data_IF_340732430054
#
_entry.id   IF_340732430054
#
_cell.length_a   1.000
_cell.length_b   1.000
_cell.length_c   1.000
_cell.angle_alpha   90.00
_cell.angle_beta   90.00
_cell.angle_gamma   90.00
#
_symmetry.space_group_name_H-M   'P 1'
#
loop_
_entity.id
_entity.type
_entity.pdbx_description
1 polymer ?
#
# COMPACT_ATOMS: atom_id res chain seq x y z
N UNK A 1 -8.17 12.78 13.69
CA UNK A 1 -7.71 11.83 12.63
C UNK A 1 -6.54 12.52 11.97
N UNK A 2 -5.14 12.54 11.94
CA UNK A 2 -4.42 12.94 11.56
C UNK A 2 -3.94 12.40 9.92
N UNK A 3 -3.07 13.34 9.11
CA UNK A 3 -2.67 12.68 7.54
C UNK A 3 -2.03 11.25 7.81
N UNK A 4 -1.79 11.00 8.81
CA UNK A 4 -0.96 9.61 8.86
C UNK A 4 -1.94 8.46 8.77
N UNK A 5 -3.33 9.01 9.64
CA UNK A 5 -4.53 7.88 9.71
C UNK A 5 -5.06 7.49 8.30
N UNK A 6 -5.10 8.57 7.50
CA UNK A 6 -5.87 8.67 6.16
C UNK A 6 -4.97 7.92 5.46
N UNK A 7 -3.69 8.11 5.48
CA UNK A 7 -3.05 7.17 4.51
C UNK A 7 -3.23 5.95 4.76
N UNK A 8 -2.78 5.40 6.14
CA UNK A 8 -3.06 3.99 6.49
C UNK A 8 -4.47 3.40 6.00
N UNK A 9 -5.12 4.12 6.26
CA UNK A 9 -7.23 3.82 5.55
C UNK A 9 -7.12 3.24 4.37
N UNK A 10 -6.45 4.03 3.41
CA UNK A 10 -5.50 4.04 1.92
C UNK A 10 -5.29 2.92 1.36
N UNK A 11 -4.10 2.95 1.91
CA UNK A 11 -3.25 1.60 1.73
C UNK A 11 -3.80 0.43 1.88
N UNK A 12 -4.56 0.48 3.30
CA UNK A 12 -5.49 -0.86 3.50
C UNK A 12 -6.68 -1.52 2.66
N UNK A 13 -7.21 -0.39 1.86
CA UNK A 13 -7.88 -0.67 0.82
C UNK A 13 -7.33 -1.24 -0.45
N UNK A 14 -6.24 -0.13 -0.79
CA UNK A 14 -4.63 -0.77 -1.96
C UNK A 14 -4.35 -2.13 -1.69
N UNK A 15 -4.60 -2.64 -0.65
CA UNK A 15 -3.67 -3.75 -0.45
C UNK A 15 -4.96 -4.99 0.24
N UNK A 16 -6.06 -4.58 0.16
CA UNK A 16 -6.83 -5.85 0.60
C UNK A 16 -6.92 -7.40 -0.14
N UNK A 17 -6.85 -8.24 0.28
CA UNK A 17 -6.36 -9.51 -0.25
C UNK A 17 -6.99 -10.09 -1.54
N UNK A 18 -8.44 -9.62 -1.22
CA UNK A 18 -9.50 -10.10 -2.31
C UNK A 18 -9.76 -9.03 -3.16
N UNK A 19 -9.92 -7.52 -2.61
CA UNK A 19 -10.46 -6.73 -3.49
C UNK A 19 -9.79 -5.96 -3.59
N UNK A 20 -8.53 -5.89 -3.28
CA UNK A 20 -7.43 -5.00 -3.33
C UNK A 20 -6.68 -4.70 -5.01
N UNK A 21 -6.06 -3.20 -4.88
CA UNK A 21 -5.51 -3.66 -6.32
C UNK A 21 -4.14 -4.56 -6.74
N UNK A 22 -4.48 -4.99 -7.73
CA UNK A 22 -3.79 -6.10 -8.16
C UNK A 22 -1.63 -5.71 -8.26
N UNK A 23 -1.65 -4.55 -8.85
CA UNK A 23 0.13 -4.03 -8.56
C UNK A 23 0.19 -3.78 -6.85
N UNK A 24 -0.68 -3.71 -5.77
CA UNK A 24 -0.48 -3.30 -4.67
C UNK A 24 -0.11 -4.25 -4.04
N UNK A 25 -1.12 -5.36 -4.36
CA UNK A 25 -1.04 -6.96 -3.52
C UNK A 25 0.43 -7.53 -3.61
N UNK A 26 0.77 -7.26 -4.85
CA UNK A 26 2.29 -7.80 -5.67
C UNK A 26 2.89 -6.76 -5.23
N UNK A 27 2.87 -5.75 -4.81
CA UNK A 27 4.35 -5.05 -4.42
C UNK A 27 5.24 -4.98 -3.43
N UNK A 28 6.52 -5.09 -3.26
CA UNK A 28 7.47 -5.51 -2.04
C UNK A 28 8.18 -4.21 -1.78
N UNK A 29 8.87 -3.93 -0.81
CA UNK A 29 10.01 -3.32 -0.37
C UNK A 29 10.89 -2.71 -1.57
N UNK A 30 11.56 -3.83 -2.14
CA UNK A 30 12.23 -4.11 -3.12
C UNK A 30 11.92 -3.32 -4.34
N UNK A 31 10.58 -3.40 -4.78
CA UNK A 31 10.16 -2.57 -6.06
C UNK A 31 9.89 -1.68 -5.92
N UNK A 32 9.83 -0.52 -4.27
CA UNK A 32 9.37 0.91 -3.81
C UNK A 32 10.55 1.11 -3.87
N UNK A 33 11.90 1.08 -3.42
CA UNK A 33 13.22 1.46 -2.66
C UNK A 33 14.11 1.23 -3.60
N UNK A 34 14.59 1.90 -4.73
CA UNK A 34 15.61 2.11 -5.77
C UNK A 34 17.03 2.34 -5.28
N UNK A 35 16.65 3.09 -4.34
CA UNK A 35 17.93 4.42 -3.96
C UNK A 35 18.18 3.64 -1.97
N UNK A 36 17.87 2.74 -1.67
CA UNK A 36 18.11 2.16 -0.45
C UNK A 36 18.74 0.86 -0.13
#
# INVERSE_FOLDING_TARGET
MNQIDRLLTIMQRLRDPENGCPWDKEQTFATIAPYT
#
